data_IF_079983367923
#
_entry.id   IF_079983367923
#
_cell.length_a   1.000
_cell.length_b   1.000
_cell.length_c   1.000
_cell.angle_alpha   90.00
_cell.angle_beta   90.00
_cell.angle_gamma   90.00
#
_symmetry.space_group_name_H-M   'P 1'
#
loop_
_entity.id
_entity.type
_entity.pdbx_description
1 polymer ?
2 polymer ?
3 water ?
#
loop_
_entity_poly.entity_id
_entity_poly.type
_entity_poly.pdbx_seq_one_letter_code
_entity_poly.pdbx_strand_id
2 'polyribonucleotide' 'GCGAAUUCGCUA' ?
#
# COMPACT_ATOMS: atom_id res chain seq x y z
N UNK A 2 -5.49 19.43 28.98
CA UNK A 2 -4.96 18.40 28.09
C UNK A 2 -3.53 18.00 28.51
N UNK A 3 -3.20 16.72 28.35
CA UNK A 3 -1.86 16.21 28.71
C UNK A 3 -0.90 16.30 27.52
N UNK A 4 0.40 16.54 27.79
CA UNK A 4 1.39 16.74 26.73
C UNK A 4 1.74 15.46 25.94
N UNK A 5 2.13 15.62 24.68
CA UNK A 5 2.37 14.46 23.80
C UNK A 5 3.85 14.16 23.56
N UNK A 6 4.13 12.93 23.17
CA UNK A 6 5.45 12.56 22.67
C UNK A 6 5.24 12.07 21.24
N UNK A 7 6.15 12.44 20.34
CA UNK A 7 6.07 11.99 18.97
C UNK A 7 7.37 11.31 18.57
N UNK A 8 7.27 10.06 18.10
CA UNK A 8 8.43 9.29 17.66
C UNK A 8 8.34 9.04 16.16
N UNK A 9 9.49 8.99 15.49
CA UNK A 9 9.54 8.59 14.11
C UNK A 9 9.91 7.12 14.10
N UNK A 10 9.23 6.33 13.27
CA UNK A 10 9.65 4.95 13.05
C UNK A 10 10.62 4.97 11.88
N UNK A 11 11.91 5.01 12.20
CA UNK A 11 12.92 5.16 11.17
C UNK A 11 13.08 3.83 10.46
N UNK A 12 13.17 3.86 9.13
CA UNK A 12 13.33 2.64 8.34
C UNK A 12 14.45 2.81 7.32
N UNK A 13 15.42 1.91 7.31
CA UNK A 13 16.50 1.92 6.33
C UNK A 13 16.72 0.51 5.80
N UNK A 14 16.80 0.34 4.48
CA UNK A 14 17.08 -0.98 3.91
C UNK A 14 18.57 -1.22 4.00
N UNK A 15 18.98 -1.97 5.03
CA UNK A 15 20.40 -2.18 5.30
C UNK A 15 21.00 -3.36 4.53
N UNK A 16 20.18 -4.35 4.20
CA UNK A 16 20.64 -5.46 3.34
C UNK A 16 19.59 -5.79 2.29
N UNK A 17 19.76 -5.25 1.07
CA UNK A 17 18.85 -5.54 -0.04
C UNK A 17 18.80 -7.05 -0.31
N UNK A 18 17.63 -7.55 -0.66
CA UNK A 18 17.45 -8.96 -0.98
C UNK A 18 18.40 -9.39 -2.09
N UNK A 19 19.21 -10.45 -1.86
CA UNK A 19 20.15 -10.96 -2.87
C UNK A 19 19.39 -11.56 -4.06
N UNK A 20 20.02 -11.61 -5.24
CA UNK A 20 19.34 -12.12 -6.43
C UNK A 20 18.79 -13.55 -6.25
N UNK A 21 19.58 -14.40 -5.61
CA UNK A 21 19.15 -15.79 -5.41
C UNK A 21 17.87 -15.91 -4.57
N UNK A 22 17.58 -14.89 -3.76
CA UNK A 22 16.39 -14.91 -2.91
C UNK A 22 15.21 -14.13 -3.50
N UNK A 23 15.45 -13.44 -4.61
CA UNK A 23 14.39 -12.64 -5.22
C UNK A 23 13.53 -13.49 -6.17
N UNK A 24 12.87 -14.49 -5.58
CA UNK A 24 12.06 -15.46 -6.32
C UNK A 24 10.92 -14.86 -7.13
N UNK A 25 10.25 -13.85 -6.59
CA UNK A 25 9.16 -13.23 -7.32
C UNK A 25 9.68 -12.15 -8.28
N UNK A 26 11.00 -12.03 -8.36
CA UNK A 26 11.66 -11.07 -9.26
C UNK A 26 11.08 -9.68 -9.16
N UNK A 27 11.06 -9.15 -7.95
CA UNK A 27 10.53 -7.82 -7.73
C UNK A 27 11.64 -6.78 -7.86
N UNK A 28 11.23 -5.52 -8.07
CA UNK A 28 12.09 -4.38 -7.84
C UNK A 28 12.26 -4.27 -6.34
N UNK A 29 13.38 -3.73 -5.90
CA UNK A 29 13.57 -3.49 -4.47
C UNK A 29 13.28 -2.03 -4.15
N UNK A 30 12.60 -1.78 -3.04
CA UNK A 30 12.17 -0.43 -2.71
C UNK A 30 12.72 0.01 -1.34
N UNK A 31 13.85 0.74 -1.33
CA UNK A 31 14.32 1.18 -0.01
C UNK A 31 13.35 2.18 0.62
N UNK A 32 12.95 1.94 1.88
CA UNK A 32 12.00 2.87 2.50
C UNK A 32 12.54 4.28 2.58
N UNK A 33 13.85 4.42 2.65
CA UNK A 33 14.44 5.75 2.85
C UNK A 33 14.38 6.59 1.58
N UNK A 34 13.90 6.01 0.50
CA UNK A 34 13.80 6.73 -0.76
C UNK A 34 12.58 7.66 -0.84
N UNK A 35 11.65 7.50 0.10
CA UNK A 35 10.49 8.38 0.12
C UNK A 35 10.35 9.01 1.50
N UNK A 36 9.99 10.29 1.54
CA UNK A 36 9.97 11.03 2.80
C UNK A 36 8.80 10.69 3.73
N UNK A 37 7.62 10.38 3.17
CA UNK A 37 6.46 10.10 4.02
C UNK A 37 6.62 8.77 4.72
N UNK A 38 6.42 8.77 6.04
CA UNK A 38 6.64 7.54 6.78
C UNK A 38 5.66 7.50 7.93
N UNK A 39 5.88 6.59 8.87
CA UNK A 39 4.99 6.50 10.02
C UNK A 39 5.71 6.94 11.29
N UNK A 40 4.91 7.43 12.23
CA UNK A 40 5.40 7.72 13.56
C UNK A 40 4.46 7.17 14.62
N UNK A 41 4.79 7.43 15.88
CA UNK A 41 3.93 7.05 16.99
C UNK A 41 3.72 8.25 17.91
N UNK A 42 2.46 8.51 18.25
CA UNK A 42 2.07 9.55 19.17
C UNK A 42 1.65 8.87 20.48
N UNK A 43 2.23 9.29 21.61
CA UNK A 43 1.93 8.66 22.89
C UNK A 43 1.86 9.71 24.00
N UNK A 44 1.22 9.34 25.11
CA UNK A 44 1.18 10.19 26.30
C UNK A 44 2.35 9.86 27.26
N UNK A 45 3.00 8.72 27.02
CA UNK A 45 4.11 8.28 27.86
C UNK A 45 5.36 8.20 27.01
N UNK A 46 6.53 8.44 27.62
CA UNK A 46 7.74 8.22 26.81
C UNK A 46 7.92 6.73 26.54
N UNK A 47 8.48 6.42 25.37
CA UNK A 47 8.84 5.06 25.02
C UNK A 47 10.26 4.82 25.50
N UNK A 48 10.48 3.78 26.32
CA UNK A 48 11.84 3.50 26.78
C UNK A 48 12.77 3.23 25.60
N UNK A 49 14.05 3.57 25.73
CA UNK A 49 15.02 3.36 24.66
C UNK A 49 15.06 1.88 24.25
N UNK A 50 15.01 1.63 22.96
CA UNK A 50 15.02 0.27 22.44
C UNK A 50 16.06 0.17 21.33
N UNK A 51 16.85 -0.91 21.31
CA UNK A 51 17.87 -0.94 20.26
C UNK A 51 17.26 -1.13 18.86
N UNK A 52 18.05 -0.83 17.84
CA UNK A 52 17.63 -1.05 16.46
C UNK A 52 17.36 -2.54 16.28
N UNK A 53 16.37 -2.88 15.46
CA UNK A 53 16.06 -4.29 15.18
C UNK A 53 15.56 -4.45 13.72
N UNK A 54 15.80 -5.62 13.12
CA UNK A 54 15.43 -5.88 11.73
C UNK A 54 13.97 -6.29 11.55
N UNK A 55 13.37 -5.83 10.47
CA UNK A 55 12.23 -6.51 9.91
C UNK A 55 12.63 -7.00 8.52
N UNK A 56 12.12 -8.15 8.14
CA UNK A 56 12.54 -8.76 6.89
C UNK A 56 11.41 -8.62 5.87
N UNK A 57 11.55 -7.63 4.99
CA UNK A 57 10.50 -7.28 4.04
C UNK A 57 10.79 -7.88 2.68
N UNK A 58 9.89 -7.63 1.74
CA UNK A 58 10.06 -8.09 0.36
C UNK A 58 11.33 -7.57 -0.28
N UNK A 59 11.80 -6.42 0.17
CA UNK A 59 12.93 -5.78 -0.48
C UNK A 59 14.23 -6.14 0.22
N UNK A 60 14.13 -6.82 1.36
CA UNK A 60 15.30 -7.23 2.10
C UNK A 60 15.20 -6.86 3.57
N UNK A 61 16.34 -6.81 4.25
CA UNK A 61 16.33 -6.54 5.68
C UNK A 61 16.28 -5.04 5.94
N UNK A 62 15.25 -4.60 6.65
CA UNK A 62 15.08 -3.18 6.97
C UNK A 62 15.39 -2.98 8.45
N UNK A 63 16.25 -2.02 8.76
CA UNK A 63 16.56 -1.70 10.17
C UNK A 63 15.58 -0.66 10.72
N UNK A 64 14.97 -0.99 11.85
CA UNK A 64 13.96 -0.13 12.46
C UNK A 64 14.57 0.58 13.65
N UNK A 65 14.43 1.90 13.69
CA UNK A 65 14.86 2.67 14.86
C UNK A 65 13.72 3.59 15.27
N UNK A 66 13.41 3.60 16.55
CA UNK A 66 12.35 4.45 17.08
C UNK A 66 13.01 5.66 17.69
N UNK A 67 12.87 6.82 17.06
CA UNK A 67 13.54 8.05 17.50
C UNK A 67 12.57 9.18 17.85
N UNK A 68 12.87 9.92 18.91
CA UNK A 68 12.05 11.04 19.35
C UNK A 68 12.10 12.19 18.37
N UNK A 69 10.93 12.64 17.91
CA UNK A 69 10.84 13.76 17.00
C UNK A 69 10.43 15.03 17.72
N UNK A 70 9.56 14.89 18.72
CA UNK A 70 9.06 16.05 19.46
C UNK A 70 8.46 15.60 20.78
N UNK A 71 8.42 16.51 21.76
CA UNK A 71 7.85 16.21 23.07
C UNK A 71 7.35 17.50 23.70
N UNK A 72 6.43 17.37 24.66
CA UNK A 72 6.00 18.49 25.47
C UNK A 72 4.94 19.36 24.84
N UNK A 73 4.47 18.99 23.65
CA UNK A 73 3.48 19.82 22.97
C UNK A 73 2.05 19.33 23.20
N UNK A 74 1.09 20.16 22.80
CA UNK A 74 -0.32 19.84 22.95
C UNK A 74 -0.94 19.65 21.58
N UNK A 75 -2.01 18.84 21.52
CA UNK A 75 -2.82 18.73 20.31
C UNK A 75 -4.28 18.99 20.70
N UNK A 76 -5.02 19.67 19.81
CA UNK A 76 -6.44 19.90 20.01
C UNK A 76 -7.24 18.60 19.89
N UNK A 77 -8.42 18.56 20.51
CA UNK A 77 -9.30 17.40 20.40
C UNK A 77 -9.61 17.04 18.95
N UNK A 78 -9.83 18.06 18.11
CA UNK A 78 -10.13 17.84 16.70
C UNK A 78 -8.99 17.07 16.03
N UNK A 79 -7.75 17.48 16.31
CA UNK A 79 -6.62 16.81 15.69
C UNK A 79 -6.42 15.42 16.23
N UNK A 80 -6.62 15.25 17.53
CA UNK A 80 -6.49 13.93 18.15
C UNK A 80 -7.51 12.96 17.56
N UNK A 81 -8.74 13.43 17.36
CA UNK A 81 -9.77 12.60 16.74
C UNK A 81 -9.43 12.24 15.30
N UNK A 82 -8.89 13.20 14.55
CA UNK A 82 -8.42 12.90 13.19
C UNK A 82 -7.31 11.85 13.22
N UNK A 83 -6.34 12.04 14.09
CA UNK A 83 -5.25 11.06 14.22
C UNK A 83 -5.78 9.68 14.62
N UNK A 84 -6.71 9.64 15.55
CA UNK A 84 -7.31 8.39 16.00
C UNK A 84 -8.02 7.65 14.86
N UNK A 85 -8.84 8.36 14.11
CA UNK A 85 -9.53 7.76 12.97
C UNK A 85 -8.54 7.17 11.97
N UNK A 86 -7.43 7.87 11.74
CA UNK A 86 -6.45 7.35 10.79
C UNK A 86 -5.71 6.11 11.32
N UNK A 87 -5.45 6.07 12.63
CA UNK A 87 -4.85 4.90 13.23
C UNK A 87 -5.76 3.69 12.99
N UNK A 88 -7.04 3.87 13.30
CA UNK A 88 -8.03 2.82 13.06
C UNK A 88 -8.13 2.45 11.58
N UNK A 89 -8.08 3.47 10.71
CA UNK A 89 -8.10 3.25 9.26
C UNK A 89 -6.96 2.35 8.81
N UNK A 90 -5.75 2.63 9.32
CA UNK A 90 -4.56 1.87 8.94
C UNK A 90 -4.74 0.38 9.21
N UNK A 91 -5.22 0.05 10.41
CA UNK A 91 -5.35 -1.36 10.78
C UNK A 91 -6.62 -2.04 10.26
N UNK A 92 -7.75 -1.33 10.25
CA UNK A 92 -8.99 -1.95 9.76
C UNK A 92 -9.10 -1.98 8.22
N UNK A 93 -8.68 -0.93 7.55
CA UNK A 93 -8.90 -0.89 6.11
C UNK A 93 -7.70 -1.16 5.23
N UNK A 94 -6.51 -0.75 5.65
CA UNK A 94 -5.39 -1.08 4.80
C UNK A 94 -4.82 -2.47 5.09
N UNK A 95 -4.50 -2.76 6.35
CA UNK A 95 -3.95 -4.07 6.70
C UNK A 95 -5.04 -5.11 6.94
N UNK A 96 -6.27 -4.65 7.22
CA UNK A 96 -7.42 -5.53 7.44
C UNK A 96 -7.16 -6.51 8.57
N UNK A 97 -6.79 -5.94 9.72
CA UNK A 97 -6.29 -6.70 10.83
C UNK A 97 -6.99 -6.24 12.10
N UNK A 98 -7.38 -7.20 12.95
CA UNK A 98 -8.10 -6.87 14.19
C UNK A 98 -7.19 -6.65 15.41
N UNK A 99 -5.96 -7.17 15.33
CA UNK A 99 -4.98 -7.02 16.42
C UNK A 99 -3.66 -6.37 15.94
N UNK A 100 -3.57 -5.03 16.08
CA UNK A 100 -2.43 -4.27 15.55
C UNK A 100 -1.05 -4.73 16.04
N UNK A 101 -0.96 -5.19 17.28
CA UNK A 101 0.32 -5.63 17.83
C UNK A 101 0.42 -7.15 17.87
N UNK A 102 -0.24 -7.81 16.91
CA UNK A 102 -0.23 -9.28 16.78
C UNK A 102 -0.73 -9.98 18.03
N UNK A 113 0.32 4.32 21.02
CA UNK A 113 -1.06 4.77 21.21
C UNK A 113 -1.78 5.14 19.90
N UNK A 114 -1.13 5.95 19.06
CA UNK A 114 -1.61 6.13 17.69
C UNK A 114 -0.44 6.14 16.72
N UNK A 115 -0.51 5.29 15.71
CA UNK A 115 0.38 5.37 14.56
C UNK A 115 -0.20 6.46 13.67
N UNK A 116 0.66 7.24 13.03
CA UNK A 116 0.20 8.36 12.22
C UNK A 116 1.25 8.63 11.16
N UNK A 117 0.86 9.24 10.04
CA UNK A 117 1.84 9.52 8.99
C UNK A 117 2.62 10.80 9.28
N UNK A 118 3.92 10.75 8.98
CA UNK A 118 4.79 11.90 9.11
C UNK A 118 5.31 12.23 7.73
N UNK A 119 5.62 13.49 7.48
CA UNK A 119 6.24 13.84 6.19
C UNK A 119 7.12 15.08 6.36
N UNK A 120 7.86 15.41 5.32
CA UNK A 120 8.75 16.56 5.39
C UNK A 120 7.99 17.87 5.16
N UNK A 121 8.37 18.90 5.91
CA UNK A 121 7.77 20.22 5.78
C UNK A 121 8.54 21.07 4.79
N UNK A 124 12.11 20.18 2.75
CA UNK A 124 12.88 20.82 3.82
C UNK A 124 13.37 19.86 4.91
N UNK A 125 13.54 18.58 4.54
CA UNK A 125 14.20 17.54 5.35
C UNK A 125 13.82 17.46 6.84
N UNK A 126 12.61 17.86 7.22
CA UNK A 126 12.26 17.89 8.64
C UNK A 126 10.85 17.34 8.93
N UNK A 127 10.82 16.21 9.63
CA UNK A 127 9.61 15.38 9.79
C UNK A 127 8.58 15.97 10.75
N UNK A 128 7.32 15.99 10.32
CA UNK A 128 6.22 16.38 11.21
C UNK A 128 4.94 15.63 10.83
N UNK A 129 3.93 15.71 11.68
CA UNK A 129 2.64 15.05 11.43
C UNK A 129 2.07 15.52 10.08
N UNK A 130 1.73 14.57 9.22
CA UNK A 130 1.23 14.93 7.89
C UNK A 130 -0.30 15.12 7.94
N UNK A 131 -0.74 16.25 8.48
CA UNK A 131 -2.17 16.51 8.61
C UNK A 131 -2.87 16.57 7.25
N UNK A 132 -2.22 17.22 6.28
CA UNK A 132 -2.78 17.33 4.94
C UNK A 132 -3.07 15.96 4.33
N UNK A 133 -2.12 15.04 4.48
CA UNK A 133 -2.27 13.69 3.92
C UNK A 133 -3.47 13.02 4.55
N UNK A 134 -3.60 13.15 5.87
CA UNK A 134 -4.74 12.57 6.58
C UNK A 134 -6.07 13.11 6.05
N UNK A 135 -6.14 14.42 5.83
CA UNK A 135 -7.33 15.06 5.29
C UNK A 135 -7.65 14.57 3.89
N UNK A 136 -6.62 14.43 3.05
CA UNK A 136 -6.80 13.90 1.70
C UNK A 136 -7.39 12.48 1.72
N UNK A 137 -6.90 11.64 2.63
CA UNK A 137 -7.45 10.29 2.77
C UNK A 137 -8.94 10.38 3.07
N UNK A 138 -9.29 11.18 4.08
CA UNK A 138 -10.69 11.29 4.50
C UNK A 138 -11.62 11.78 3.38
N UNK A 139 -11.10 12.59 2.45
CA UNK A 139 -11.89 13.10 1.33
C UNK A 139 -11.91 12.16 0.12
N UNK A 140 -11.01 11.17 0.09
CA UNK A 140 -10.89 10.32 -1.10
C UNK A 140 -12.13 9.48 -1.35
N UNK A 141 -12.50 9.35 -2.63
CA UNK A 141 -13.64 8.51 -2.99
C UNK A 141 -13.25 7.05 -3.11
N UNK A 142 -11.94 6.78 -3.08
CA UNK A 142 -11.42 5.40 -3.07
C UNK A 142 -10.90 5.07 -1.67
N UNK A 143 -11.36 5.85 -0.71
CA UNK A 143 -10.97 5.70 0.69
C UNK A 143 -11.25 4.30 1.22
N UNK A 144 -12.48 3.81 0.99
CA UNK A 144 -12.91 2.49 1.48
C UNK A 144 -13.07 1.42 0.39
N UNK A 145 -13.87 1.70 -0.62
CA UNK A 145 -14.09 0.75 -1.68
C UNK A 145 -13.89 1.35 -3.05
N UNK A 146 -14.81 1.03 -3.96
CA UNK A 146 -14.64 1.41 -5.35
C UNK A 146 -15.37 2.71 -5.63
N UNK A 147 -14.65 3.70 -6.17
CA UNK A 147 -15.22 5.02 -6.45
C UNK A 147 -16.00 5.01 -7.76
N UNK A 148 -16.99 5.87 -7.90
CA UNK A 148 -17.75 5.93 -9.14
C UNK A 148 -16.93 6.66 -10.20
N UNK A 149 -17.19 6.29 -11.46
CA UNK A 149 -16.55 6.91 -12.61
C UNK A 149 -17.61 7.11 -13.69
N UNK A 150 -17.32 7.97 -14.65
CA UNK A 150 -18.26 8.18 -15.74
C UNK A 150 -17.50 8.41 -17.04
N UNK A 151 -16.84 7.36 -17.52
CA UNK A 151 -16.14 7.44 -18.79
C UNK A 151 -17.15 7.25 -19.91
N UNK A 152 -17.15 8.19 -20.86
CA UNK A 152 -17.94 8.05 -22.08
C UNK A 152 -17.05 8.39 -23.26
N UNK A 153 -17.55 8.20 -24.49
CA UNK A 153 -16.80 8.52 -25.69
C UNK A 153 -16.34 9.98 -25.68
N UNK A 154 -17.24 10.86 -25.28
CA UNK A 154 -16.99 12.30 -25.25
C UNK A 154 -16.19 12.74 -24.02
N UNK A 155 -16.18 11.93 -22.98
CA UNK A 155 -15.38 12.21 -21.78
C UNK A 155 -14.60 10.95 -21.41
N UNK A 156 -13.62 10.59 -22.25
CA UNK A 156 -12.96 9.29 -22.09
C UNK A 156 -11.97 9.27 -20.96
N UNK A 157 -11.55 8.06 -20.59
CA UNK A 157 -10.48 7.87 -19.64
C UNK A 157 -9.17 8.39 -20.23
N UNK A 158 -8.44 9.14 -19.43
CA UNK A 158 -7.15 9.68 -19.86
C UNK A 158 -6.05 9.04 -19.03
N UNK A 159 -5.08 8.42 -19.69
CA UNK A 159 -4.01 7.79 -18.95
C UNK A 159 -2.90 8.78 -18.64
N UNK A 160 -2.60 8.95 -17.35
CA UNK A 160 -1.48 9.79 -16.93
C UNK A 160 -0.47 8.90 -16.21
N UNK A 161 0.68 8.70 -16.86
CA UNK A 161 1.73 7.83 -16.37
C UNK A 161 2.12 8.13 -14.93
N UNK A 162 2.25 9.42 -14.62
CA UNK A 162 2.63 9.88 -13.27
C UNK A 162 1.73 9.30 -12.19
N UNK A 163 0.44 9.13 -12.48
CA UNK A 163 -0.49 8.61 -11.49
C UNK A 163 -0.27 7.13 -11.14
N UNK A 164 0.57 6.43 -11.91
CA UNK A 164 0.77 4.98 -11.71
C UNK A 164 2.19 4.62 -11.24
N UNK A 165 3.03 5.64 -11.07
CA UNK A 165 4.42 5.44 -10.66
C UNK A 165 4.56 4.90 -9.22
N UNK A 166 3.69 5.36 -8.33
CA UNK A 166 3.77 4.97 -6.93
C UNK A 166 2.38 4.59 -6.45
N UNK A 167 1.70 3.72 -7.19
CA UNK A 167 0.28 3.46 -6.96
C UNK A 167 -0.06 2.07 -6.44
N UNK A 168 -1.12 2.03 -5.64
CA UNK A 168 -1.82 0.79 -5.34
C UNK A 168 -3.15 0.91 -6.07
N UNK A 169 -3.57 -0.14 -6.79
CA UNK A 169 -4.82 -0.09 -7.53
C UNK A 169 -5.78 -1.20 -7.14
N UNK A 170 -7.06 -0.98 -7.41
CA UNK A 170 -8.07 -2.02 -7.22
C UNK A 170 -8.93 -2.17 -8.47
N UNK A 171 -9.29 -3.40 -8.82
CA UNK A 171 -10.22 -3.64 -9.92
C UNK A 171 -11.57 -3.00 -9.61
N UNK A 172 -12.20 -2.34 -10.57
CA UNK A 172 -13.46 -1.66 -10.30
C UNK A 172 -14.66 -2.55 -10.57
N UNK A 173 -14.43 -3.82 -10.95
CA UNK A 173 -15.50 -4.61 -11.61
C UNK A 173 -15.77 -5.98 -10.97
N UNK A 174 -15.13 -6.27 -9.84
CA UNK A 174 -15.37 -7.51 -9.10
C UNK A 174 -14.95 -7.32 -7.64
N UNK A 175 -15.37 -8.24 -6.77
CA UNK A 175 -15.00 -8.24 -5.36
C UNK A 175 -15.31 -6.93 -4.67
N UNK A 176 -16.56 -6.52 -4.73
CA UNK A 176 -16.86 -5.19 -4.24
C UNK A 176 -16.91 -5.03 -2.75
N UNK A 177 -17.25 -6.09 -2.03
CA UNK A 177 -17.27 -6.03 -0.58
C UNK A 177 -15.85 -5.94 -0.01
N UNK A 178 -14.94 -6.75 -0.53
CA UNK A 178 -13.52 -6.62 -0.17
C UNK A 178 -12.62 -6.67 -1.39
N UNK A 179 -12.31 -5.51 -1.97
CA UNK A 179 -11.47 -5.43 -3.17
C UNK A 179 -10.07 -5.98 -2.94
N UNK A 180 -9.51 -6.57 -3.99
CA UNK A 180 -8.12 -6.99 -4.03
C UNK A 180 -7.26 -5.75 -4.33
N UNK A 181 -6.25 -5.49 -3.51
CA UNK A 181 -5.38 -4.34 -3.77
C UNK A 181 -4.07 -4.81 -4.39
N UNK A 182 -3.61 -4.11 -5.42
CA UNK A 182 -2.35 -4.48 -6.07
C UNK A 182 -1.40 -3.31 -6.14
N UNK A 183 -0.12 -3.58 -5.91
CA UNK A 183 0.92 -2.65 -6.31
C UNK A 183 1.01 -2.70 -7.81
N UNK A 184 1.17 -1.54 -8.44
CA UNK A 184 1.55 -1.49 -9.85
C UNK A 184 3.04 -1.79 -9.95
N UNK A 185 3.39 -2.88 -10.61
CA UNK A 185 4.78 -3.30 -10.65
C UNK A 185 5.46 -2.87 -11.94
N UNK A 186 4.67 -2.65 -12.99
CA UNK A 186 5.23 -2.28 -14.28
C UNK A 186 4.14 -1.67 -15.18
N UNK A 187 4.55 -0.75 -16.05
CA UNK A 187 3.63 -0.18 -17.02
C UNK A 187 4.10 -0.69 -18.38
N UNK A 188 3.25 -1.42 -19.06
CA UNK A 188 3.65 -2.06 -20.31
C UNK A 188 3.22 -1.18 -21.45
N UNK A 189 4.13 -0.31 -21.89
CA UNK A 189 3.79 0.67 -22.91
C UNK A 189 3.70 0.07 -24.30
N UNK A 190 4.19 -1.16 -24.47
CA UNK A 190 4.07 -1.83 -25.77
C UNK A 190 2.77 -2.62 -25.86
N UNK A 191 1.97 -2.56 -24.80
CA UNK A 191 0.68 -3.24 -24.79
C UNK A 191 -0.46 -2.23 -24.74
N UNK A 192 -1.61 -2.61 -25.30
CA UNK A 192 -2.83 -1.82 -25.21
C UNK A 192 -3.96 -2.81 -24.98
N UNK A 193 -5.20 -2.32 -24.76
CA UNK A 193 -6.30 -3.29 -24.63
C UNK A 193 -6.53 -4.10 -25.89
N UNK A 194 -5.95 -3.67 -27.01
CA UNK A 194 -6.11 -4.43 -28.25
C UNK A 194 -5.00 -5.46 -28.45
N UNK A 195 -4.08 -5.55 -27.48
CA UNK A 195 -3.06 -6.61 -27.52
C UNK A 195 -3.73 -7.97 -27.37
N UNK A 196 -3.02 -9.02 -27.79
CA UNK A 196 -3.50 -10.39 -27.76
C UNK A 196 -3.66 -10.92 -26.32
N UNK A 197 -4.77 -11.61 -26.05
CA UNK A 197 -5.06 -12.13 -24.71
C UNK A 197 -4.52 -13.55 -24.57
N UNK A 198 -3.83 -13.84 -23.44
CA UNK A 198 -3.15 -15.13 -23.29
C UNK A 198 -4.11 -16.27 -22.99
N UNK A 199 -5.03 -16.53 -23.91
CA UNK A 199 -5.99 -17.61 -23.78
C UNK A 199 -6.71 -17.77 -25.11
N UNK A 200 -6.89 -19.02 -25.56
CA UNK A 200 -7.51 -19.20 -26.89
C UNK A 200 -8.98 -18.78 -26.89
N UNK A 201 -9.56 -18.51 -25.73
CA UNK A 201 -10.99 -18.18 -25.65
C UNK A 201 -11.32 -16.71 -25.96
N UNK A 202 -10.29 -15.85 -25.98
CA UNK A 202 -10.51 -14.43 -26.21
C UNK A 202 -9.39 -13.87 -27.08
N UNK A 203 -9.72 -13.05 -28.07
CA UNK A 203 -8.70 -12.45 -28.93
C UNK A 203 -7.89 -11.33 -28.24
N UNK A 204 -8.58 -10.41 -27.59
CA UNK A 204 -7.89 -9.26 -27.01
C UNK A 204 -8.33 -9.02 -25.58
N UNK A 205 -7.59 -8.16 -24.88
CA UNK A 205 -7.98 -7.76 -23.53
C UNK A 205 -9.33 -7.08 -23.55
N UNK A 206 -9.58 -6.21 -24.54
CA UNK A 206 -10.87 -5.55 -24.66
C UNK A 206 -12.00 -6.57 -24.79
N UNK A 207 -11.79 -7.61 -25.60
CA UNK A 207 -12.84 -8.62 -25.77
C UNK A 207 -13.09 -9.41 -24.48
N UNK A 208 -12.03 -9.79 -23.78
CA UNK A 208 -12.18 -10.45 -22.50
C UNK A 208 -13.11 -9.68 -21.54
N UNK A 209 -12.82 -8.41 -21.31
CA UNK A 209 -13.58 -7.62 -20.36
C UNK A 209 -15.01 -7.35 -20.83
N UNK A 210 -15.18 -7.26 -22.15
CA UNK A 210 -16.52 -7.11 -22.72
C UNK A 210 -17.33 -8.39 -22.58
N UNK A 211 -16.73 -9.51 -22.96
CA UNK A 211 -17.43 -10.79 -22.84
C UNK A 211 -17.71 -11.16 -21.39
N UNK A 212 -16.70 -11.05 -20.54
CA UNK A 212 -16.84 -11.52 -19.17
C UNK A 212 -17.69 -10.63 -18.27
N UNK A 213 -17.53 -9.32 -18.41
CA UNK A 213 -18.11 -8.37 -17.44
C UNK A 213 -19.02 -7.35 -18.13
N UNK A 214 -19.14 -7.46 -19.45
CA UNK A 214 -19.83 -6.46 -20.28
C UNK A 214 -19.27 -5.06 -20.06
N UNK A 215 -17.94 -4.94 -20.02
CA UNK A 215 -17.30 -3.65 -19.82
C UNK A 215 -16.85 -3.05 -21.15
N UNK A 216 -17.22 -1.79 -21.38
CA UNK A 216 -16.77 -1.08 -22.57
C UNK A 216 -15.54 -0.24 -22.18
N UNK A 217 -14.62 -0.04 -23.12
CA UNK A 217 -13.45 0.81 -22.87
C UNK A 217 -13.54 2.09 -23.71
N UNK A 218 -13.18 3.24 -23.16
CA UNK A 218 -13.25 4.48 -23.93
C UNK A 218 -11.88 4.91 -24.46
N UNK A 219 -10.87 4.13 -24.13
CA UNK A 219 -9.48 4.46 -24.45
C UNK A 219 -8.79 3.16 -24.87
N UNK A 220 -8.51 3.03 -26.16
CA UNK A 220 -7.94 1.80 -26.68
C UNK A 220 -6.44 1.92 -26.90
N UNK A 221 -5.86 3.03 -26.46
CA UNK A 221 -4.44 3.31 -26.63
C UNK A 221 -3.63 3.20 -25.34
N UNK A 222 -4.32 3.10 -24.20
CA UNK A 222 -3.65 3.09 -22.89
C UNK A 222 -2.74 1.87 -22.74
N UNK A 223 -1.65 2.02 -21.98
CA UNK A 223 -0.82 0.83 -21.70
C UNK A 223 -1.53 -0.09 -20.73
N UNK A 224 -1.01 -1.30 -20.57
CA UNK A 224 -1.54 -2.23 -19.59
C UNK A 224 -0.58 -2.28 -18.40
N UNK A 225 -0.98 -2.93 -17.30
CA UNK A 225 -0.20 -2.87 -16.08
C UNK A 225 0.13 -4.25 -15.53
N UNK A 226 1.37 -4.42 -15.10
CA UNK A 226 1.79 -5.57 -14.30
C UNK A 226 1.54 -5.25 -12.84
N UNK A 227 1.19 -6.26 -12.05
CA UNK A 227 0.77 -6.01 -10.68
C UNK A 227 1.47 -6.97 -9.73
N UNK A 228 1.48 -6.62 -8.44
CA UNK A 228 2.09 -7.44 -7.40
C UNK A 228 1.10 -7.35 -6.24
N UNK A 229 0.56 -8.47 -5.76
CA UNK A 229 -0.40 -8.48 -4.65
C UNK A 229 0.20 -7.81 -3.41
N UNK A 230 -0.64 -7.19 -2.58
CA UNK A 230 -0.15 -6.41 -1.43
C UNK A 230 -0.12 -7.22 -0.15
N UNK A 231 -0.61 -8.45 -0.24
CA UNK A 231 -0.70 -9.32 0.91
C UNK A 231 0.67 -9.57 1.58
N UNK A 232 0.70 -9.48 2.90
CA UNK A 232 1.92 -9.72 3.66
C UNK A 232 1.63 -10.53 4.92
N UNK A 233 2.56 -11.40 5.29
CA UNK A 233 2.42 -12.14 6.54
C UNK A 233 2.55 -11.16 7.72
N UNK A 234 1.97 -11.53 8.85
CA UNK A 234 1.84 -10.57 9.94
C UNK A 234 3.16 -10.31 10.67
N UNK A 235 3.93 -11.36 10.88
CA UNK A 235 5.17 -11.25 11.64
C UNK A 235 6.37 -11.30 10.71
N UNK A 236 7.09 -10.18 10.63
CA UNK A 236 8.23 -10.04 9.75
C UNK A 236 9.54 -10.01 10.54
N UNK A 237 9.50 -10.47 11.77
CA UNK A 237 10.64 -10.38 12.66
C UNK A 237 11.69 -11.48 12.41
N UNK A 238 11.32 -12.48 11.61
CA UNK A 238 12.30 -13.45 11.07
C UNK A 238 12.19 -13.48 9.55
N UNK A 239 13.29 -13.84 8.86
CA UNK A 239 13.27 -13.86 7.38
C UNK A 239 12.31 -14.87 6.75
N UNK A 251 6.37 -26.29 1.56
CA UNK A 251 5.87 -26.98 2.75
C UNK A 251 4.53 -27.66 2.49
N UNK A 252 3.48 -27.21 3.19
CA UNK A 252 2.17 -27.88 3.16
C UNK A 252 1.41 -27.77 1.83
N UNK A 253 0.47 -28.69 1.61
CA UNK A 253 -0.44 -28.62 0.46
C UNK A 253 -1.15 -27.26 0.39
N UNK A 254 -1.60 -26.77 1.54
CA UNK A 254 -2.32 -25.50 1.62
C UNK A 254 -1.44 -24.29 1.31
N UNK A 255 -0.21 -24.31 1.80
CA UNK A 255 0.74 -23.25 1.50
C UNK A 255 1.12 -23.27 0.03
N UNK A 256 1.22 -24.48 -0.54
CA UNK A 256 1.43 -24.63 -1.98
C UNK A 256 0.30 -23.99 -2.78
N UNK A 257 -0.95 -24.34 -2.44
CA UNK A 257 -2.11 -23.79 -3.13
C UNK A 257 -2.14 -22.27 -3.01
N UNK A 258 -1.80 -21.75 -1.83
CA UNK A 258 -1.76 -20.31 -1.62
C UNK A 258 -0.67 -19.65 -2.47
N UNK A 259 0.51 -20.27 -2.48
CA UNK A 259 1.61 -19.80 -3.32
C UNK A 259 1.21 -19.78 -4.79
N UNK A 260 0.46 -20.81 -5.22
CA UNK A 260 0.01 -20.88 -6.61
C UNK A 260 -1.00 -19.77 -6.92
N UNK A 261 -1.82 -19.43 -5.92
CA UNK A 261 -2.79 -18.37 -6.11
C UNK A 261 -2.08 -17.03 -6.24
N UNK A 262 -1.07 -16.81 -5.41
CA UNK A 262 -0.30 -15.58 -5.47
C UNK A 262 0.48 -15.45 -6.76
N UNK A 263 0.96 -16.57 -7.29
CA UNK A 263 1.64 -16.59 -8.59
C UNK A 263 0.74 -16.16 -9.72
N UNK A 264 -0.48 -16.68 -9.73
CA UNK A 264 -1.45 -16.33 -10.75
C UNK A 264 -1.88 -14.89 -10.59
N UNK A 265 -2.06 -14.44 -9.34
CA UNK A 265 -2.42 -13.05 -9.08
C UNK A 265 -1.40 -12.13 -9.68
N UNK A 266 -0.13 -12.49 -9.50
CA UNK A 266 0.98 -11.66 -9.99
C UNK A 266 1.23 -11.77 -11.50
N UNK A 267 0.63 -12.76 -12.16
CA UNK A 267 0.71 -12.85 -13.62
C UNK A 267 -0.38 -12.02 -14.31
N UNK A 268 -1.34 -11.54 -13.54
CA UNK A 268 -2.47 -10.80 -14.12
C UNK A 268 -1.97 -9.55 -14.79
N UNK A 269 -2.61 -9.18 -15.90
CA UNK A 269 -2.32 -7.92 -16.55
C UNK A 269 -3.60 -7.09 -16.54
N UNK A 270 -3.54 -5.90 -15.94
CA UNK A 270 -4.76 -5.13 -15.72
C UNK A 270 -4.85 -3.91 -16.63
N UNK A 271 -6.08 -3.43 -16.82
CA UNK A 271 -6.35 -2.28 -17.66
C UNK A 271 -6.57 -1.06 -16.75
N UNK A 272 -5.71 -0.04 -16.87
CA UNK A 272 -5.82 1.14 -16.00
C UNK A 272 -7.24 1.71 -15.91
N UNK A 273 -7.94 1.81 -17.05
CA UNK A 273 -9.29 2.38 -17.06
C UNK A 273 -10.24 1.58 -16.20
N UNK A 274 -9.97 0.29 -16.04
CA UNK A 274 -10.86 -0.58 -15.27
C UNK A 274 -10.44 -0.67 -13.81
N UNK A 275 -9.43 0.10 -13.43
CA UNK A 275 -8.98 0.07 -12.02
C UNK A 275 -9.11 1.43 -11.35
N UNK A 276 -9.12 1.44 -10.02
CA UNK A 276 -9.14 2.69 -9.27
C UNK A 276 -7.83 2.78 -8.50
N UNK A 277 -7.30 3.98 -8.38
CA UNK A 277 -6.05 4.21 -7.65
C UNK A 277 -6.40 4.50 -6.19
N UNK A 278 -5.83 3.73 -5.28
CA UNK A 278 -6.05 3.92 -3.84
C UNK A 278 -5.39 5.22 -3.36
N UNK A 279 -6.00 5.91 -2.38
CA UNK A 279 -5.36 7.14 -1.89
C UNK A 279 -4.02 6.94 -1.13
N UNK A 280 -3.75 5.73 -0.61
CA UNK A 280 -2.44 5.45 0.01
C UNK A 280 -1.41 5.06 -1.05
N UNK A 281 -0.31 5.83 -1.18
CA UNK A 281 0.74 5.51 -2.14
C UNK A 281 1.40 4.16 -1.85
N UNK A 282 1.92 3.49 -2.88
CA UNK A 282 2.59 2.20 -2.71
C UNK A 282 3.76 2.25 -1.72
N UNK A 283 4.56 3.31 -1.82
CA UNK A 283 5.72 3.51 -0.95
C UNK A 283 5.33 3.53 0.52
N UNK A 284 4.19 4.13 0.85
CA UNK A 284 3.72 4.12 2.24
C UNK A 284 3.10 2.79 2.61
N UNK A 285 2.40 2.16 1.65
CA UNK A 285 1.82 0.84 1.88
C UNK A 285 2.91 -0.17 2.26
N UNK A 286 4.04 -0.11 1.57
CA UNK A 286 5.16 -1.01 1.86
C UNK A 286 5.67 -0.86 3.28
N UNK A 287 5.55 0.34 3.83
CA UNK A 287 5.98 0.57 5.22
C UNK A 287 4.90 0.14 6.19
N UNK A 288 3.62 0.32 5.81
CA UNK A 288 2.51 -0.04 6.69
C UNK A 288 2.51 -1.51 7.08
N UNK A 289 2.91 -2.37 6.14
CA UNK A 289 2.87 -3.81 6.41
C UNK A 289 3.88 -4.23 7.49
N UNK A 290 4.86 -3.36 7.75
CA UNK A 290 5.82 -3.57 8.84
C UNK A 290 5.25 -3.21 10.21
N UNK A 291 4.21 -2.40 10.23
CA UNK A 291 3.70 -1.88 11.51
C UNK A 291 3.36 -2.94 12.57
N UNK A 292 2.60 -4.01 12.21
CA UNK A 292 2.27 -4.99 13.24
C UNK A 292 3.49 -5.61 13.95
N UNK A 293 4.53 -5.95 13.18
CA UNK A 293 5.76 -6.48 13.76
C UNK A 293 6.39 -5.47 14.73
N UNK A 294 6.44 -4.21 14.32
CA UNK A 294 7.06 -3.16 15.10
C UNK A 294 6.32 -2.91 16.41
N UNK A 295 4.99 -2.79 16.34
CA UNK A 295 4.19 -2.67 17.57
C UNK A 295 4.32 -3.92 18.46
N UNK A 296 4.38 -5.09 17.85
CA UNK A 296 4.58 -6.32 18.64
C UNK A 296 5.90 -6.22 19.41
N UNK A 297 6.98 -5.89 18.70
CA UNK A 297 8.30 -5.76 19.33
C UNK A 297 8.26 -4.77 20.50
N UNK A 298 7.66 -3.60 20.27
CA UNK A 298 7.57 -2.56 21.30
C UNK A 298 6.79 -3.01 22.52
N UNK A 299 5.73 -3.78 22.32
CA UNK A 299 4.86 -4.18 23.44
C UNK A 299 5.35 -5.46 24.12
N UNK A 300 6.09 -6.28 23.37
CA UNK A 300 6.46 -7.62 23.84
C UNK A 300 7.93 -7.90 23.64
#
# INVERSE_FOLDING_TARGET
SDQPCYLYVIGMVLTTPLPDELNFRRRKLYPPEDTTRCFGILTAKPIPQIPHFPVYTRSGEVTISIELAASGFMLSLQMLELITRLHQYIFSHILRLEKPALEFKPTDADSAYCVLPLNVVNDSSTLDIDFKFMEDIEKSEARIGIPSTKYTKETPFVFKLEDYQDAVIIPRYRNFDQPHRFYVADVYTDLTPLSKFPSPEYETFAEYYKTKYNLDLTNLNQPLLDVDHTSSRLNLLTPRHLNQKGKALPLSSAEKRKAKWESLQNKQILVPELCAIHPIPASLWRKAVCLPSILYRLHCLL
#
